data_IF_059495007747
#
_entry.id   IF_059495007747
#
_cell.length_a   1.000
_cell.length_b   1.000
_cell.length_c   1.000
_cell.angle_alpha   90.00
_cell.angle_beta   90.00
_cell.angle_gamma   90.00
#
_symmetry.space_group_name_H-M   'P 1'
#
loop_
_entity.id
_entity.type
_entity.pdbx_description
1 polymer ?
#
# COMPACT_ATOMS: atom_id res chain seq x y z
N UNK A 1 33.29 -14.11 -80.83
CA UNK A 1 34.59 -12.54 -80.90
C UNK A 1 33.89 -11.97 -79.91
N UNK A 2 34.37 -12.07 -78.55
CA UNK A 2 33.83 -12.11 -77.18
C UNK A 2 34.37 -10.87 -76.69
N UNK A 3 32.90 -9.86 -76.46
CA UNK A 3 33.33 -8.59 -76.09
C UNK A 3 32.66 -8.24 -74.58
N UNK A 4 34.22 -8.02 -74.10
CA UNK A 4 34.29 -8.19 -72.40
C UNK A 4 34.03 -6.45 -71.79
N UNK A 5 32.72 -6.97 -71.32
CA UNK A 5 32.06 -5.17 -70.52
C UNK A 5 32.96 -5.50 -69.49
N UNK A 6 34.00 -4.61 -68.94
CA UNK A 6 34.83 -4.23 -68.14
C UNK A 6 33.60 -2.87 -66.50
N UNK A 7 33.42 -3.88 -65.95
CA UNK A 7 32.69 -3.36 -64.32
C UNK A 7 33.79 -2.66 -63.99
N UNK A 8 33.73 -1.30 -63.55
CA UNK A 8 34.82 -0.29 -63.52
C UNK A 8 34.04 -0.60 -61.65
N UNK A 9 34.81 -1.38 -60.63
CA UNK A 9 34.56 -1.22 -59.29
C UNK A 9 35.20 0.25 -58.38
N UNK A 10 34.49 0.92 -58.12
CA UNK A 10 34.87 2.32 -57.80
C UNK A 10 35.07 1.49 -55.98
N UNK A 11 36.17 1.17 -55.76
CA UNK A 11 36.64 0.85 -54.70
C UNK A 11 35.96 2.26 -53.16
N UNK A 12 35.33 2.22 -53.16
CA UNK A 12 34.38 3.48 -51.51
C UNK A 12 35.50 3.33 -50.38
N UNK A 13 36.32 3.96 -50.12
CA UNK A 13 37.03 4.15 -49.06
C UNK A 13 36.51 4.32 -47.73
N UNK A 14 36.45 3.12 -47.14
CA UNK A 14 35.73 3.17 -45.80
C UNK A 14 36.78 3.45 -44.96
N UNK A 15 36.44 4.70 -44.83
CA UNK A 15 36.66 5.46 -43.51
C UNK A 15 36.65 4.76 -41.74
N UNK A 16 37.79 4.70 -41.48
CA UNK A 16 38.36 3.60 -40.47
C UNK A 16 38.23 4.40 -39.34
N UNK A 17 37.34 4.27 -38.49
CA UNK A 17 37.12 4.98 -37.03
C UNK A 17 38.48 4.82 -36.37
N UNK A 18 39.02 5.95 -35.90
CA UNK A 18 39.85 6.40 -34.62
C UNK A 18 39.44 5.63 -33.51
N UNK A 19 40.62 6.00 -32.42
CA UNK A 19 40.11 5.39 -31.20
C UNK A 19 39.93 6.41 -30.13
N UNK A 20 40.54 7.58 -30.93
CA UNK A 20 39.81 8.60 -30.06
C UNK A 20 38.64 8.93 -30.24
N UNK A 21 37.89 8.77 -31.54
CA UNK A 21 36.53 9.00 -32.00
C UNK A 21 35.70 7.83 -30.52
N UNK A 22 35.63 6.86 -31.05
CA UNK A 22 35.16 5.41 -29.88
C UNK A 22 35.33 5.96 -28.47
N UNK A 23 36.65 6.83 -28.31
CA UNK A 23 36.87 7.13 -26.47
C UNK A 23 35.73 7.84 -26.20
N UNK A 24 35.46 9.16 -26.84
CA UNK A 24 34.85 10.28 -27.08
C UNK A 24 33.36 9.47 -26.42
N UNK A 25 32.74 8.70 -28.08
CA UNK A 25 31.64 8.55 -27.57
C UNK A 25 31.29 7.65 -26.03
N UNK A 26 31.84 6.97 -26.13
CA UNK A 26 31.69 6.24 -24.93
C UNK A 26 31.26 6.93 -23.56
N UNK A 27 32.12 7.85 -23.52
CA UNK A 27 32.61 8.77 -22.76
C UNK A 27 31.16 9.72 -22.45
N UNK A 28 30.88 10.36 -23.65
CA UNK A 28 29.38 11.05 -23.82
C UNK A 28 28.14 9.98 -23.29
N UNK A 29 28.25 8.96 -23.47
CA UNK A 29 27.31 7.93 -23.03
C UNK A 29 27.20 7.40 -21.64
N UNK A 30 28.64 7.57 -21.25
CA UNK A 30 28.34 7.16 -19.75
C UNK A 30 28.18 8.34 -19.02
N UNK A 31 28.39 9.56 -19.18
CA UNK A 31 27.83 10.87 -18.86
C UNK A 31 26.25 11.22 -19.12
N UNK A 32 25.52 10.82 -19.63
CA UNK A 32 24.81 10.95 -20.03
C UNK A 32 23.66 9.42 -19.45
N UNK A 33 24.40 8.29 -19.14
CA UNK A 33 23.85 7.09 -18.63
C UNK A 33 23.53 7.56 -16.92
N UNK A 34 24.74 8.33 -16.75
CA UNK A 34 25.20 8.46 -15.04
C UNK A 34 24.16 9.78 -14.55
N UNK A 35 23.13 10.15 -15.73
CA UNK A 35 22.34 10.89 -15.32
C UNK A 35 20.98 10.44 -15.44
N UNK A 36 20.54 10.03 -16.39
CA UNK A 36 19.44 9.50 -17.21
C UNK A 36 19.25 8.27 -16.21
N UNK A 37 20.20 7.00 -15.54
CA UNK A 37 20.03 6.18 -15.20
C UNK A 37 19.04 6.20 -13.43
N UNK A 38 19.19 7.96 -12.38
CA UNK A 38 18.69 7.67 -11.21
C UNK A 38 17.13 8.49 -11.69
N UNK A 39 17.19 9.37 -12.55
CA UNK A 39 16.19 9.96 -13.47
C UNK A 39 15.14 8.93 -13.82
N UNK A 40 15.13 7.71 -14.32
CA UNK A 40 14.34 6.98 -14.98
C UNK A 40 14.05 5.91 -13.35
N UNK A 41 15.09 5.95 -12.65
CA UNK A 41 14.38 4.95 -11.49
C UNK A 41 13.44 5.63 -10.80
N UNK A 42 13.40 7.31 -10.57
CA UNK A 42 12.53 8.04 -9.63
C UNK A 42 10.87 7.40 -10.65
N UNK A 43 11.47 7.90 -11.85
CA UNK A 43 10.30 7.87 -12.53
C UNK A 43 9.39 6.83 -13.18
N UNK A 44 10.21 5.68 -12.87
CA UNK A 44 9.18 4.03 -12.67
C UNK A 44 8.73 3.63 -11.27
N UNK A 45 9.45 4.25 -10.42
CA UNK A 45 8.60 4.31 -9.06
C UNK A 45 7.71 4.99 -8.63
N UNK A 46 7.87 6.91 -9.29
CA UNK A 46 6.22 7.45 -9.42
C UNK A 46 5.09 6.73 -10.21
N UNK A 47 5.60 6.27 -11.15
CA UNK A 47 4.24 5.25 -11.84
C UNK A 47 3.97 4.29 -11.32
N UNK A 48 4.44 3.43 -10.51
CA UNK A 48 4.49 2.41 -9.34
C UNK A 48 3.49 2.72 -8.78
N UNK A 49 3.66 4.08 -7.82
CA UNK A 49 3.33 4.52 -6.05
C UNK A 49 1.40 4.90 -7.51
N UNK A 50 2.06 5.26 -8.57
CA UNK A 50 0.27 5.64 -9.23
C UNK A 50 -0.62 5.06 -9.45
N UNK A 51 0.24 3.68 -9.85
CA UNK A 51 -0.47 2.27 -10.21
C UNK A 51 -1.44 1.85 -8.63
N UNK A 52 -0.04 2.06 -7.59
CA UNK A 52 -0.77 1.26 -6.18
C UNK A 52 -1.94 2.62 -5.78
N UNK A 53 -2.16 3.66 -6.03
CA UNK A 53 -3.13 5.20 -5.69
C UNK A 53 -3.95 4.45 -6.41
N UNK A 54 -4.31 3.96 -7.83
CA UNK A 54 -4.96 3.74 -8.27
C UNK A 54 -6.41 2.61 -8.22
N UNK A 55 -5.29 1.20 -7.02
CA UNK A 55 -5.08 -0.07 -6.81
C UNK A 55 -6.63 0.62 -5.35
N UNK A 56 -6.33 1.76 -4.74
CA UNK A 56 -6.45 1.95 -3.43
C UNK A 56 -7.62 2.55 -3.75
N UNK A 57 -7.85 3.01 -4.88
CA UNK A 57 -8.85 4.01 -4.80
C UNK A 57 -10.23 3.53 -5.70
N UNK A 58 -9.72 2.08 -6.53
CA UNK A 58 -10.77 0.85 -6.77
C UNK A 58 -11.32 0.29 -5.66
N UNK A 59 -10.34 -0.44 -4.91
CA UNK A 59 -10.80 -0.57 -3.30
C UNK A 59 -11.82 0.14 -2.54
N UNK A 60 -11.58 1.46 -2.34
CA UNK A 60 -12.49 2.33 -1.92
C UNK A 60 -13.71 3.01 -2.42
N UNK A 61 -13.70 2.97 -3.61
CA UNK A 61 -14.81 2.84 -4.53
C UNK A 61 -15.64 1.84 -3.90
N UNK A 62 -15.28 0.56 -4.14
CA UNK A 62 -15.87 -0.80 -4.02
C UNK A 62 -16.20 -0.64 -2.38
N UNK A 63 -15.56 -0.27 -1.57
CA UNK A 63 -16.28 0.24 -0.08
C UNK A 63 -16.96 0.96 0.44
N UNK A 64 -17.14 1.86 -0.82
CA UNK A 64 -17.80 2.68 -0.60
C UNK A 64 -19.57 1.92 -1.33
N UNK A 65 -19.45 1.99 -2.29
CA UNK A 65 -20.47 1.09 -2.72
C UNK A 65 -21.25 0.04 -2.36
N UNK A 66 -20.44 -1.00 -1.28
CA UNK A 66 -20.71 -1.91 -0.58
C UNK A 66 -21.74 -1.35 0.66
N UNK A 67 -21.33 -0.66 1.05
CA UNK A 67 -22.08 0.51 2.31
C UNK A 67 -23.54 0.76 1.88
N UNK A 68 -23.21 1.32 0.50
CA UNK A 68 -24.75 1.87 -0.37
C UNK A 68 -25.99 0.90 -0.25
N UNK A 69 -24.72 -0.16 -0.67
CA UNK A 69 -25.44 -1.57 -0.73
C UNK A 69 -26.44 -2.55 0.17
N UNK A 70 -25.57 -1.79 1.10
CA UNK A 70 -26.20 -2.39 2.70
C UNK A 70 -26.44 -1.80 4.08
N UNK A 71 -27.31 -0.79 3.55
CA UNK A 71 -27.53 -0.02 5.10
C UNK A 71 -26.92 0.66 5.93
N UNK A 72 -26.05 1.45 4.39
CA UNK A 72 -24.97 2.18 5.17
C UNK A 72 -23.71 1.40 5.78
N UNK A 73 -23.68 -0.49 6.21
CA UNK A 73 -23.10 -1.22 6.93
C UNK A 73 -21.75 -1.20 6.10
N UNK A 74 -20.60 -0.73 6.63
CA UNK A 74 -19.29 -0.95 5.78
C UNK A 74 -18.73 -2.51 6.07
N UNK A 75 -18.10 -2.91 4.87
CA UNK A 75 -17.47 -4.51 4.88
C UNK A 75 -16.99 -4.66 6.32
N UNK A 76 -16.51 -6.43 6.70
CA UNK A 76 -16.00 -6.76 7.46
C UNK A 76 -14.73 -6.42 7.38
N UNK A 77 -13.88 -6.28 8.00
CA UNK A 77 -12.20 -5.27 7.48
C UNK A 77 -11.67 -6.85 8.02
N UNK A 78 -11.70 -7.20 9.02
CA UNK A 78 -11.22 -8.44 9.53
C UNK A 78 -10.87 -9.60 8.30
N UNK A 79 -9.73 -9.85 7.93
CA UNK A 79 -9.20 -10.96 6.49
C UNK A 79 -9.74 -12.10 7.23
N UNK A 80 -10.19 -12.89 6.60
CA UNK A 80 -10.46 -14.76 6.99
C UNK A 80 -11.86 -14.55 8.24
N UNK A 81 -12.22 -13.88 8.64
CA UNK A 81 -12.85 -13.37 9.81
C UNK A 81 -14.48 -13.63 9.38
N UNK A 82 -14.91 -14.04 8.46
CA UNK A 82 -16.22 -14.19 8.05
C UNK A 82 -17.05 -15.37 8.80
N UNK A 83 -18.63 -14.50 9.00
CA UNK A 83 -19.58 -15.50 9.94
C UNK A 83 -18.94 -15.40 11.49
N UNK A 84 -18.18 -14.90 12.25
CA UNK A 84 -17.26 -14.95 13.34
C UNK A 84 -17.79 -14.64 14.15
N UNK A 85 -17.47 -15.20 15.65
CA UNK A 85 -17.81 -14.30 16.48
C UNK A 85 -16.34 -14.42 17.51
N UNK A 86 -15.74 -12.98 17.99
CA UNK A 86 -14.35 -13.28 18.70
C UNK A 86 -14.31 -12.36 19.54
N UNK A 87 -13.46 -13.03 20.18
CA UNK A 87 -13.79 -11.65 22.03
C UNK A 87 -12.99 -9.99 20.74
N UNK A 88 -12.97 -9.83 19.90
CA UNK A 88 -12.72 -8.75 19.61
C UNK A 88 -12.95 -8.02 18.53
N UNK A 89 -14.16 -8.47 18.24
CA UNK A 89 -15.17 -8.30 16.95
C UNK A 89 -17.20 -9.26 17.11
N UNK A 90 -17.28 -8.77 16.71
CA UNK A 90 -19.01 -9.61 16.16
C UNK A 90 -19.14 -9.21 14.94
N UNK A 91 -18.67 -10.59 14.18
CA UNK A 91 -18.96 -10.55 12.74
C UNK A 91 -19.75 -11.40 12.06
N UNK A 92 -20.96 -11.85 12.94
CA UNK A 92 -21.90 -12.58 13.06
C UNK A 92 -22.56 -12.61 12.11
N UNK A 93 -23.10 -13.21 10.46
CA UNK A 93 -23.45 -12.29 9.57
C UNK A 93 -23.02 -11.47 8.50
N UNK A 94 -21.44 -10.75 9.46
CA UNK A 94 -20.72 -10.39 7.97
C UNK A 94 -19.43 -11.35 7.35
N UNK A 95 -19.90 -10.71 5.94
CA UNK A 95 -19.15 -11.71 5.42
C UNK A 95 -17.38 -10.42 5.06
N UNK A 96 -16.35 -11.40 5.49
CA UNK A 96 -15.19 -10.37 5.61
C UNK A 96 -15.39 -9.79 4.30
N UNK A 97 -14.05 -8.43 3.92
CA UNK A 97 -13.72 -8.11 2.93
C UNK A 97 -12.58 -9.18 1.73
N UNK A 98 -12.06 -9.87 2.15
CA UNK A 98 -11.54 -11.11 2.13
C UNK A 98 -11.90 -12.40 2.83
N UNK A 99 -12.06 -13.54 2.56
CA UNK A 99 -12.98 -14.13 3.09
C UNK A 99 -11.81 -15.13 3.34
N UNK A 100 -10.58 -15.23 3.71
CA UNK A 100 -9.31 -16.69 4.10
C UNK A 100 -8.48 -15.52 4.43
N UNK A 101 -7.22 -16.50 4.49
CA UNK A 101 -6.27 -15.79 4.66
C UNK A 101 -5.25 -16.99 4.38
N UNK A 102 -4.04 -17.04 3.09
CA UNK A 102 -3.43 -17.88 2.92
C UNK A 102 -2.51 -17.21 2.04
N UNK A 103 -1.95 -16.37 2.74
CA UNK A 103 -0.82 -14.83 2.01
C UNK A 103 0.47 -15.31 0.97
N UNK A 104 0.88 -16.93 1.46
CA UNK A 104 1.96 -17.57 0.70
C UNK A 104 1.35 -18.39 -0.03
N UNK A 105 0.48 -18.97 -0.14
CA UNK A 105 -0.68 -19.70 -1.43
C UNK A 105 -0.90 -18.89 -2.56
N UNK A 106 -0.49 -18.48 -3.21
CA UNK A 106 -1.08 -17.72 -4.32
C UNK A 106 -2.73 -17.72 -4.85
N UNK A 107 -2.97 -19.48 -5.21
CA UNK A 107 -4.25 -19.94 -5.46
C UNK A 107 -4.96 -19.95 -4.51
N UNK A 108 -4.64 -20.57 -3.00
CA UNK A 108 -6.02 -20.22 -2.66
C UNK A 108 -6.03 -18.54 -1.89
N UNK A 109 -5.22 -18.06 -2.07
CA UNK A 109 -5.24 -16.65 -1.59
C UNK A 109 -6.36 -15.91 -2.62
N UNK A 110 -6.36 -16.09 -4.00
CA UNK A 110 -6.46 -15.59 -4.98
C UNK A 110 -7.99 -15.83 -4.71
N UNK A 111 -8.49 -17.75 -4.76
CA UNK A 111 -9.55 -17.73 -4.15
C UNK A 111 -10.40 -16.71 -3.13
N UNK A 112 -9.72 -16.62 -1.85
CA UNK A 112 -10.13 -16.24 -0.57
C UNK A 112 -10.55 -14.46 -0.93
N UNK A 113 -9.81 -14.04 -1.97
CA UNK A 113 -10.36 -12.80 -2.67
C UNK A 113 -11.74 -12.89 -3.39
N UNK A 114 -11.95 -14.16 -3.99
CA UNK A 114 -13.23 -14.08 -5.11
C UNK A 114 -14.31 -14.29 -4.03
N UNK A 115 -13.75 -14.74 -2.95
CA UNK A 115 -15.13 -15.54 -1.95
C UNK A 115 -15.10 -13.79 -0.96
N UNK A 116 -14.29 -13.28 -1.00
CA UNK A 116 -14.69 -11.88 -0.34
C UNK A 116 -15.74 -10.79 -0.27
N UNK A 117 -16.48 -9.78 0.41
CA UNK A 117 -17.59 -9.41 0.27
C UNK A 117 -17.25 -7.81 -1.13
N UNK A 118 -16.32 -7.39 -0.84
CA UNK A 118 -15.59 -6.73 -1.88
C UNK A 118 -15.22 -7.08 -3.49
N UNK A 119 -15.70 -8.07 -3.86
CA UNK A 119 -15.66 -9.25 -4.29
C UNK A 119 -16.35 -8.53 -5.77
N UNK A 120 -17.77 -8.35 -5.59
CA UNK A 120 -18.57 -8.56 -6.81
C UNK A 120 -18.86 -7.13 -7.40
N UNK A 121 -18.00 -5.63 -6.74
CA UNK A 121 -17.74 -4.83 -7.36
C UNK A 121 -16.42 -4.54 -8.22
N UNK A 122 -15.98 -5.15 -7.83
CA UNK A 122 -13.97 -5.08 -8.59
C UNK A 122 -13.98 -6.23 -9.46
N UNK A 123 -14.10 -7.52 -9.15
CA UNK A 123 -13.77 -8.57 -10.07
C UNK A 123 -12.94 -9.10 -10.78
N UNK A 124 -11.49 -7.95 -9.72
CA UNK A 124 -10.06 -8.02 -10.62
C UNK A 124 -9.16 -8.59 -9.38
N UNK A 125 -8.62 -9.56 -9.32
CA UNK A 125 -7.66 -10.06 -8.19
C UNK A 125 -6.71 -9.20 -7.98
N UNK A 126 -5.82 -8.21 -9.20
CA UNK A 126 -4.94 -7.60 -9.12
C UNK A 126 -4.58 -6.68 -8.76
N UNK A 127 -6.27 -5.97 -8.30
CA UNK A 127 -6.52 -4.70 -7.72
C UNK A 127 -5.84 -4.22 -6.01
N UNK A 128 -5.66 -5.89 -5.63
CA UNK A 128 -5.54 -6.13 -4.07
C UNK A 128 -3.96 -6.56 -4.01
N UNK A 129 -3.30 -6.23 -5.46
CA UNK A 129 -2.07 -6.28 -5.84
C UNK A 129 -1.28 -4.93 -5.66
N UNK A 130 -0.02 -4.12 -4.56
CA UNK A 130 1.11 -3.68 -5.01
C UNK A 130 1.64 -4.30 -6.39
N UNK A 131 1.93 -3.28 -7.14
CA UNK A 131 2.89 -3.32 -7.97
C UNK A 131 4.43 -3.44 -7.41
N UNK A 132 5.07 -2.78 -6.41
CA UNK A 132 5.65 -3.52 -5.47
C UNK A 132 6.09 -4.27 -4.69
N UNK A 133 4.89 -5.00 -4.65
CA UNK A 133 4.57 -6.10 -3.66
C UNK A 133 4.92 -7.42 -3.83
N UNK A 134 5.41 -8.23 -3.38
CA UNK A 134 6.17 -9.31 -3.18
C UNK A 134 6.04 -10.55 -4.21
N UNK A 135 6.43 -10.96 -4.99
CA UNK A 135 6.20 -11.91 -5.95
C UNK A 135 5.94 -13.12 -4.60
N UNK A 136 4.84 -13.93 -4.96
CA UNK A 136 4.27 -15.61 -4.03
C UNK A 136 3.39 -14.52 -3.18
N UNK A 137 2.50 -13.20 -3.36
CA UNK A 137 1.52 -12.97 -2.19
C UNK A 137 0.65 -11.96 -3.20
N UNK A 138 -0.58 -12.82 -2.74
CA UNK A 138 -1.90 -12.65 -3.54
C UNK A 138 -2.71 -11.07 -3.11
N UNK A 139 -2.17 -10.19 -2.04
CA UNK A 139 -2.90 -8.82 -1.95
C UNK A 139 -1.70 -8.40 -0.60
N UNK A 140 -1.72 -7.10 -0.75
CA UNK A 140 -0.71 -5.82 -0.16
C UNK A 140 -1.14 -5.07 0.49
N UNK A 141 -2.86 -4.97 1.00
CA UNK A 141 -3.39 -3.89 1.20
C UNK A 141 -4.49 -4.25 2.30
N UNK A 142 -4.33 -3.49 3.48
CA UNK A 142 -4.71 -3.83 4.58
C UNK A 142 -5.91 -2.90 5.23
N UNK A 143 -7.60 -3.17 5.63
CA UNK A 143 -8.05 -2.50 6.05
C UNK A 143 -7.99 -1.84 7.64
N UNK A 144 -8.06 -1.09 8.24
CA UNK A 144 -7.83 -0.53 9.23
C UNK A 144 -8.94 -0.90 9.89
N UNK A 145 -8.01 -1.04 11.50
CA UNK A 145 -8.52 -1.96 12.81
C UNK A 145 -9.94 -1.29 13.06
N UNK A 146 -10.25 0.24 12.45
CA UNK A 146 -11.32 0.51 13.14
C UNK A 146 -12.39 0.03 12.27
N UNK A 147 -12.29 -0.11 11.67
CA UNK A 147 -13.73 -0.18 9.95
C UNK A 147 -14.06 -1.41 9.82
N UNK A 148 -14.64 -1.83 11.08
CA UNK A 148 -15.30 -2.81 10.99
C UNK A 148 -14.38 -3.95 11.01
N UNK A 149 -13.29 -4.39 11.61
CA UNK A 149 -12.38 -5.12 11.68
C UNK A 149 -12.20 -5.43 12.96
N UNK A 150 -11.85 -4.91 14.47
CA UNK A 150 -11.49 -5.56 15.68
C UNK A 150 -12.09 -4.50 16.85
N UNK A 151 -13.22 -4.57 17.05
CA UNK A 151 -13.89 -3.49 18.61
C UNK A 151 -12.50 -4.29 19.62
N UNK A 152 -10.97 -3.71 19.66
CA UNK A 152 -10.60 -3.62 21.02
C UNK A 152 -10.67 -3.45 22.39
N UNK A 153 -10.57 -3.51 23.25
CA UNK A 153 -11.25 -3.55 24.71
C UNK A 153 -10.63 -1.83 24.87
N UNK A 154 -9.41 -1.52 24.56
CA UNK A 154 -9.35 -0.09 24.78
C UNK A 154 -10.16 1.33 24.16
N UNK A 155 -10.81 0.23 22.69
CA UNK A 155 -11.65 1.80 22.35
C UNK A 155 -13.37 0.63 22.37
N UNK A 156 -13.57 -0.10 23.07
CA UNK A 156 -14.73 -0.43 23.34
C UNK A 156 -15.94 0.44 24.15
N UNK A 157 -17.02 0.76 23.37
CA UNK A 157 -17.85 2.36 24.39
C UNK A 157 -17.22 3.42 23.80
N UNK A 158 -15.85 3.66 23.24
CA UNK A 158 -15.39 4.80 22.39
C UNK A 158 -16.11 5.10 21.23
N UNK A 159 -16.91 6.27 21.10
CA UNK A 159 -17.65 6.65 20.14
C UNK A 159 -17.03 6.76 18.74
N UNK A 160 -16.91 6.34 17.69
CA UNK A 160 -16.47 6.56 16.26
C UNK A 160 -14.51 6.00 16.73
N UNK A 161 -14.66 4.89 17.48
CA UNK A 161 -12.82 4.34 17.44
C UNK A 161 -13.57 3.15 16.53
N UNK A 162 -14.21 2.00 16.85
CA UNK A 162 -14.65 1.10 16.30
C UNK A 162 -15.78 1.62 15.38
N UNK A 163 -16.01 1.12 13.98
CA UNK A 163 -17.04 1.99 13.09
C UNK A 163 -17.40 0.68 12.18
N UNK A 164 -19.17 0.52 12.34
CA UNK A 164 -20.14 -0.43 11.80
C UNK A 164 -20.69 0.17 10.36
N UNK A 165 -20.84 1.62 10.69
CA UNK A 165 -21.63 2.35 9.79
C UNK A 165 -21.06 3.55 9.03
N UNK A 166 -20.67 3.74 7.79
CA UNK A 166 -20.44 5.09 7.26
C UNK A 166 -20.75 5.83 7.50
N UNK A 167 -22.15 6.34 8.10
CA UNK A 167 -22.68 7.12 8.77
C UNK A 167 -21.97 7.23 10.66
N UNK A 168 -21.68 7.28 11.05
CA UNK A 168 -20.95 7.07 11.96
C UNK A 168 -19.10 7.92 11.85
N UNK A 169 -19.06 7.97 10.85
CA UNK A 169 -17.80 8.67 10.45
C UNK A 169 -18.10 10.14 10.04
N UNK A 170 -18.15 10.73 11.79
CA UNK A 170 -18.81 12.39 11.43
C UNK A 170 -17.63 13.48 11.65
N UNK A 171 -16.68 12.96 12.83
CA UNK A 171 -15.68 13.87 13.73
C UNK A 171 -14.22 12.76 14.10
N UNK A 172 -13.26 12.98 13.30
CA UNK A 172 -13.05 13.91 12.04
C UNK A 172 -13.61 13.72 10.81
N UNK A 173 -13.72 14.36 10.07
CA UNK A 173 -14.34 14.15 8.97
C UNK A 173 -13.85 13.13 7.88
N UNK A 174 -14.67 12.54 7.13
CA UNK A 174 -14.13 11.48 6.18
C UNK A 174 -13.16 11.61 5.66
N UNK A 175 -12.78 12.69 5.20
CA UNK A 175 -11.30 13.04 4.92
C UNK A 175 -10.21 12.54 5.42
N UNK A 176 -10.04 12.34 6.75
CA UNK A 176 -9.69 12.55 7.71
C UNK A 176 -9.45 11.01 8.47
N UNK A 177 -10.50 9.96 8.00
CA UNK A 177 -10.42 9.06 8.46
C UNK A 177 -9.77 7.58 7.54
N UNK A 178 -8.81 7.20 8.01
CA UNK A 178 -8.53 5.76 7.20
C UNK A 178 -9.17 4.76 6.83
N UNK A 179 -9.26 4.40 5.57
CA UNK A 179 -9.67 3.03 5.17
C UNK A 179 -8.99 1.72 4.82
N UNK A 180 -8.20 1.92 4.04
CA UNK A 180 -7.01 0.97 3.53
C UNK A 180 -5.71 1.56 3.40
N UNK A 181 -5.26 0.87 3.49
CA UNK A 181 -3.23 1.67 3.80
C UNK A 181 -2.83 -0.13 3.15
N UNK A 182 -1.44 0.11 2.03
CA UNK A 182 -0.60 -0.30 1.89
C UNK A 182 0.58 -0.81 2.70
N UNK A 183 0.17 -2.12 3.61
CA UNK A 183 0.84 -2.69 5.12
C UNK A 183 2.33 -3.23 4.44
N UNK A 184 2.12 -3.75 3.03
CA UNK A 184 3.09 -4.32 2.01
C UNK A 184 3.73 -5.82 2.61
N UNK A 185 3.88 -5.74 4.07
CA UNK A 185 3.53 -7.32 4.60
C UNK A 185 2.47 -7.43 5.65
N UNK A 186 1.20 -8.11 4.46
CA UNK A 186 0.23 -8.63 4.93
C UNK A 186 0.19 -9.23 6.13
N UNK A 187 -0.16 -8.68 7.28
CA UNK A 187 -0.65 -9.56 9.07
C UNK A 187 -1.69 -9.84 8.73
N UNK A 188 -2.13 -10.82 9.31
CA UNK A 188 -3.78 -11.61 9.80
C UNK A 188 -4.48 -10.53 10.24
N UNK A 189 -5.42 -10.80 9.95
CA UNK A 189 -6.76 -9.90 10.18
C UNK A 189 -6.76 -8.40 9.53
N UNK A 190 -6.05 -7.18 10.37
CA UNK A 190 -6.33 -5.81 9.59
C UNK A 190 -5.29 -4.95 10.37
N UNK A 191 -4.81 -3.88 9.96
CA UNK A 191 -3.97 -3.15 10.34
C UNK A 191 -3.94 -2.05 11.31
N UNK A 192 -3.20 -2.10 12.43
CA UNK A 192 -3.59 -1.91 13.98
C UNK A 192 -2.21 -0.65 14.31
N UNK A 193 -3.12 0.03 15.22
CA UNK A 193 -1.90 0.57 16.03
C UNK A 193 -2.61 0.61 17.29
N UNK A 194 -2.05 1.21 18.28
CA UNK A 194 -2.68 1.62 19.25
C UNK A 194 -3.33 2.88 19.40
N UNK A 195 -4.35 2.39 20.34
CA UNK A 195 -5.81 3.47 20.89
C UNK A 195 -5.10 4.97 22.30
N UNK A 196 -4.63 3.96 22.95
CA UNK A 196 -4.37 4.18 24.35
C UNK A 196 -3.03 4.40 24.97
N UNK A 197 -1.96 3.70 23.92
CA UNK A 197 -0.80 4.01 24.35
C UNK A 197 -0.13 5.03 23.16
N UNK A 198 1.21 5.55 23.53
CA UNK A 198 2.53 5.62 22.35
C UNK A 198 3.35 5.09 21.89
N UNK A 199 2.49 3.94 21.44
CA UNK A 199 3.52 2.87 20.80
C UNK A 199 2.80 2.43 19.19
N UNK A 200 3.41 2.10 18.47
CA UNK A 200 2.88 1.28 17.15
C UNK A 200 2.31 -0.27 17.68
N UNK A 201 1.05 -0.61 17.38
CA UNK A 201 0.73 -1.62 17.22
C UNK A 201 1.44 -2.41 16.55
N UNK A 202 0.86 -2.23 15.24
CA UNK A 202 1.67 -2.82 13.86
C UNK A 202 2.78 -1.69 13.39
N UNK A 203 3.86 -2.29 12.85
CA UNK A 203 5.29 -1.37 12.34
C UNK A 203 5.17 -0.95 11.18
N UNK A 204 5.04 0.32 11.57
CA UNK A 204 4.93 1.64 10.48
C UNK A 204 5.03 0.67 8.99
N UNK A 205 4.47 0.94 7.89
CA UNK A 205 5.06 0.14 6.87
C UNK A 205 5.86 1.45 5.78
N UNK A 206 6.86 0.47 4.71
CA UNK A 206 7.51 1.51 3.73
C UNK A 206 7.36 1.17 2.95
N UNK A 207 6.62 1.74 1.83
CA UNK A 207 6.49 1.18 0.61
C UNK A 207 6.69 2.88 -0.75
N UNK A 208 6.80 2.35 -1.74
CA UNK A 208 6.90 3.64 -2.61
C UNK A 208 7.81 5.19 -2.30
N UNK A 209 8.94 4.47 -1.50
CA UNK A 209 9.83 5.52 -0.93
C UNK A 209 9.92 5.96 0.40
N UNK A 210 10.07 6.30 1.42
CA UNK A 210 10.03 6.78 2.56
C UNK A 210 8.86 6.97 3.33
N UNK A 211 7.93 5.98 3.14
CA UNK A 211 6.18 6.38 3.49
C UNK A 211 5.18 5.06 3.07
N UNK A 212 4.18 5.42 2.72
CA UNK A 212 3.08 3.97 2.45
C UNK A 212 1.35 4.60 1.67
N UNK A 213 0.89 4.09 1.22
CA UNK A 213 -0.42 4.75 0.29
C UNK A 213 -1.40 3.94 0.92
N UNK A 214 -2.35 5.02 1.22
CA UNK A 214 -3.54 4.93 2.01
C UNK A 214 -4.35 5.23 1.46
N UNK A 215 -6.37 5.32 1.78
CA UNK A 215 -7.39 5.47 1.11
C UNK A 215 -8.42 6.01 2.72
N UNK A 216 -9.15 7.08 2.13
CA UNK A 216 -9.65 7.66 3.61
C UNK A 216 -11.51 7.24 2.65
N UNK A 217 -12.16 7.46 4.23
CA UNK A 217 -13.32 7.00 4.11
C UNK A 217 -14.58 8.12 2.95
N UNK A 218 -13.65 9.26 2.53
CA UNK A 218 -14.62 9.62 1.29
C UNK A 218 -14.42 9.40 0.03
N UNK A 219 -13.17 8.28 0.20
CA UNK A 219 -12.85 7.48 -1.16
C UNK A 219 -11.45 8.20 -1.57
N UNK A 220 -10.91 9.57 -1.74
CA UNK A 220 -9.56 9.66 -1.72
C UNK A 220 -8.57 9.06 -1.21
N UNK A 221 -7.20 9.09 -1.73
CA UNK A 221 -6.39 8.29 -1.69
C UNK A 221 -4.95 9.09 -1.80
N UNK A 222 -3.95 9.12 -0.80
CA UNK A 222 -2.60 9.60 -0.95
C UNK A 222 -1.78 8.74 -0.19
N UNK A 223 -0.22 9.68 -0.58
CA UNK A 223 1.05 8.92 -0.31
C UNK A 223 1.36 10.01 1.02
N UNK A 224 1.05 8.83 2.08
CA UNK A 224 1.65 9.51 3.35
C UNK A 224 3.52 9.42 3.08
N UNK A 225 4.44 10.21 3.38
CA UNK A 225 6.22 10.08 3.66
C UNK A 225 6.21 10.51 5.24
N UNK A 226 6.92 9.36 5.90
CA UNK A 226 7.38 9.35 7.06
C UNK A 226 8.54 10.30 7.81
N UNK A 227 8.38 11.37 8.46
CA UNK A 227 9.52 12.64 8.74
C UNK A 227 10.31 11.67 9.99
N UNK A 228 10.07 11.03 10.81
CA UNK A 228 10.67 9.90 11.53
C UNK A 228 11.78 9.24 10.95
N UNK A 229 12.81 10.09 11.55
CA UNK A 229 14.15 9.16 10.40
C UNK A 229 14.25 7.61 11.55
N UNK A 230 14.11 7.83 12.40
CA UNK A 230 13.23 6.31 13.40
C UNK A 230 12.29 5.69 12.97
N UNK A 231 11.13 6.37 12.50
CA UNK A 231 10.03 5.51 11.90
C UNK A 231 10.34 5.15 10.51
N UNK A 232 11.43 5.45 9.77
CA UNK A 232 11.61 4.95 8.32
C UNK A 232 12.83 3.86 8.51
N UNK A 233 14.08 3.97 9.77
CA UNK A 233 14.75 2.85 9.87
C UNK A 233 14.03 1.59 10.53
N UNK A 234 13.12 1.80 10.96
CA UNK A 234 12.06 0.73 11.84
C UNK A 234 11.45 0.19 10.55
N UNK A 235 10.33 0.69 9.67
CA UNK A 235 10.00 0.45 8.84
C UNK A 235 10.47 -0.32 7.75
N UNK A 236 12.03 0.23 7.31
CA UNK A 236 12.69 -0.39 6.30
C UNK A 236 13.52 -1.84 7.26
N UNK A 237 13.43 -1.92 8.47
CA UNK A 237 14.18 -3.15 9.37
C UNK A 237 13.16 -4.37 9.18
N UNK A 238 12.02 -3.64 9.40
CA UNK A 238 10.71 -4.94 9.48
C UNK A 238 10.13 -4.78 8.01
N UNK A 239 10.74 -4.76 6.85
CA UNK A 239 9.81 -4.43 6.07
C UNK A 239 9.39 -5.68 5.62
N UNK A 240 10.49 -6.89 6.00
CA UNK A 240 9.89 -8.07 5.27
C UNK A 240 9.85 -9.33 6.23
N UNK A 241 9.07 -8.42 7.99
CA UNK A 241 8.70 -9.70 8.94
C UNK A 241 7.54 -8.67 9.18
N UNK A 242 7.09 -9.11 10.93
CA UNK A 242 6.11 -8.14 11.15
C UNK A 242 7.09 -8.50 13.01
N UNK A 243 7.03 -7.71 13.76
CA UNK A 243 7.69 -7.36 14.80
C UNK A 243 6.56 -6.58 15.65
N UNK A 244 6.52 -5.60 15.31
CA UNK A 244 5.20 -4.56 16.21
C UNK A 244 5.52 -4.39 17.53
N UNK A 245 4.42 -3.94 18.03
CA UNK A 245 4.71 -3.10 19.47
C UNK A 245 6.23 -2.12 19.91
N UNK A 246 6.57 -1.34 19.00
CA UNK A 246 7.51 -0.23 18.87
C UNK A 246 7.44 1.27 18.99
N UNK A 247 7.75 2.12 20.34
CA UNK A 247 7.83 2.83 20.21
C UNK A 247 8.69 3.89 19.52
N UNK A 248 8.60 5.09 19.27
CA UNK A 248 8.98 6.10 18.03
C UNK A 248 10.52 6.71 19.39
N UNK A 249 11.40 6.77 19.43
CA UNK A 249 12.39 7.73 20.17
C UNK A 249 12.72 9.80 19.28
N UNK A 250 12.00 9.45 17.97
CA UNK A 250 12.14 10.84 18.05
C UNK A 250 10.76 11.15 17.86
N UNK A 251 11.10 13.13 18.04
CA UNK A 251 9.45 13.95 17.80
C UNK A 251 8.86 14.15 16.70
N UNK A 252 9.73 13.82 15.28
CA UNK A 252 8.82 13.28 13.99
C UNK A 252 8.42 12.01 14.52
N UNK A 253 8.79 11.05 14.77
CA UNK A 253 8.35 9.25 14.50
C UNK A 253 7.13 9.19 15.74
N UNK A 254 7.42 10.04 16.84
CA UNK A 254 6.08 10.70 17.61
C UNK A 254 4.87 10.90 16.68
N UNK A 255 4.90 12.22 16.28
CA UNK A 255 4.40 12.68 14.90
C UNK A 255 3.80 11.52 13.67
N UNK A 256 5.02 10.94 13.18
CA UNK A 256 3.98 9.90 12.42
C UNK A 256 3.36 8.78 12.99
N UNK A 257 3.43 8.32 13.90
CA UNK A 257 2.64 7.41 15.11
C UNK A 257 1.50 7.97 14.92
N UNK A 258 1.45 9.65 15.74
CA UNK A 258 0.14 9.92 16.23
C UNK A 258 -0.65 10.28 14.97
N UNK A 259 -0.65 11.09 13.38
CA UNK A 259 -1.01 10.85 12.55
C UNK A 259 -1.67 9.90 12.15
N UNK A 260 -0.83 8.33 12.19
CA UNK A 260 -1.70 6.97 11.79
C UNK A 260 -2.44 6.83 13.09
N UNK A 261 -2.60 6.83 14.13
CA UNK A 261 -3.60 6.86 15.18
C UNK A 261 -4.58 7.96 15.20
N UNK A 262 -4.41 9.30 14.66
CA UNK A 262 -5.76 10.50 14.69
C UNK A 262 -6.39 9.67 13.01
N UNK A 263 -5.56 9.31 12.38
CA UNK A 263 -6.57 8.40 11.09
C UNK A 263 -7.15 7.45 11.40
N UNK A 264 -6.40 6.48 11.99
CA UNK A 264 -6.80 5.14 12.69
C UNK A 264 -7.95 4.68 13.64
N UNK A 265 -8.09 6.11 14.66
CA UNK A 265 -9.69 5.70 15.92
C UNK A 265 -10.35 7.37 15.29
N UNK A 266 -9.40 8.67 14.30
CA UNK A 266 -10.12 9.79 14.54
C UNK A 266 -9.78 10.56 15.18
N UNK A 267 -9.25 9.96 16.25
CA UNK A 267 -8.52 10.33 17.72
C UNK A 267 -7.71 10.18 18.59
N UNK A 268 -7.13 10.73 19.50
CA UNK A 268 -6.02 9.64 20.33
C UNK A 268 -7.24 9.64 21.70
N UNK A 269 -6.26 8.27 22.20
CA UNK A 269 -7.15 7.74 23.77
C UNK A 269 -6.53 8.58 24.41
N UNK A 270 -4.84 8.86 24.75
CA UNK A 270 -4.84 9.48 25.56
C UNK A 270 -4.02 11.26 25.42
N UNK A 271 -3.09 11.58 26.18
CA UNK A 271 -2.40 13.35 25.93
C UNK A 271 -1.46 12.80 25.52
N UNK A 272 -0.95 13.13 24.21
CA UNK A 272 0.25 13.33 23.37
C UNK A 272 1.79 13.70 23.98
N UNK A 273 2.93 13.08 24.15
CA UNK A 273 3.76 13.55 25.55
C UNK A 273 4.81 14.25 24.56
N UNK A 274 4.39 14.11 23.15
CA UNK A 274 5.32 14.83 22.22
C UNK A 274 4.34 15.98 21.31
#
# INVERSE_FOLDING_TARGET
MNGKSTFSGGAMMRRAFTLIELLVVIAIIAILMAVLMPALHRAREQGRRAACLSNLKQLSLAWLMYADENDDRIVNGATGFSNSNQTWGDHRNELAWVDGFHPLDLEAAEEDIRRGALWPYIKNEKIYRCPTGRRGEAFHYAIMFSMNAVNHPATQGVRGAHVKKRSEIRNPAPAYRLVFIDEGYMTSDAYAVNYDQEQWWDDPPVRHGDGTNISFADGHVEHWKWRGTDTIKRARLVADSHQGNWTPETQEGFEDLYQMQKGCWGKLGYTPSH
#
